data_IF_354340275658
#
_entry.id   IF_354340275658
#
_cell.length_a   1.000
_cell.length_b   1.000
_cell.length_c   1.000
_cell.angle_alpha   90.00
_cell.angle_beta   90.00
_cell.angle_gamma   90.00
#
_symmetry.space_group_name_H-M   'P 1'
#
loop_
_entity.id
_entity.type
_entity.pdbx_description
1 polymer ?
#
# COMPACT_ATOMS: atom_id res chain seq x y z
N UNK A 1 7.35 36.39 -8.53
CA UNK A 1 8.58 35.29 -9.11
C UNK A 1 7.52 33.92 -9.11
N UNK A 2 8.08 33.07 -9.99
CA UNK A 2 7.65 31.32 -9.64
C UNK A 2 9.00 31.19 -8.74
N UNK A 3 8.55 30.28 -8.00
CA UNK A 3 9.39 29.20 -7.51
C UNK A 3 9.85 28.34 -8.25
N UNK A 4 10.67 27.73 -8.32
CA UNK A 4 11.45 26.66 -9.56
C UNK A 4 11.10 25.56 -8.39
N UNK A 5 10.19 24.70 -8.40
CA UNK A 5 9.59 23.51 -7.94
C UNK A 5 10.38 22.22 -8.32
N UNK A 6 11.44 22.14 -6.92
CA UNK A 6 12.95 21.51 -7.77
C UNK A 6 12.73 19.80 -7.75
N UNK A 7 12.24 20.13 -9.69
CA UNK A 7 12.09 18.38 -9.68
C UNK A 7 12.55 16.99 -9.39
N UNK A 8 14.05 17.16 -9.39
CA UNK A 8 14.98 16.68 -8.30
C UNK A 8 14.76 16.17 -7.27
N UNK A 9 13.78 16.99 -6.45
CA UNK A 9 13.50 16.88 -4.99
C UNK A 9 12.22 16.14 -4.98
N UNK A 10 11.53 15.97 -5.88
CA UNK A 10 10.05 15.76 -5.99
C UNK A 10 10.99 13.91 -6.31
N UNK A 11 11.63 13.40 -7.51
CA UNK A 11 11.60 12.00 -7.21
C UNK A 11 12.63 11.43 -6.41
N UNK A 12 12.75 12.14 -5.61
CA UNK A 12 13.09 11.66 -4.26
C UNK A 12 12.10 11.71 -2.77
N UNK A 13 11.24 11.46 -3.48
CA UNK A 13 9.82 11.19 -2.45
C UNK A 13 9.18 10.10 -2.64
N UNK A 14 9.43 9.34 -1.79
CA UNK A 14 9.21 7.75 -1.73
C UNK A 14 7.85 7.15 -1.06
N UNK A 15 7.09 6.55 -1.39
CA UNK A 15 6.28 6.18 -0.92
C UNK A 15 6.12 4.27 -0.64
N UNK A 16 5.79 3.83 0.50
CA UNK A 16 6.68 2.61 0.89
C UNK A 16 5.26 2.13 1.69
N UNK A 17 4.66 0.65 2.21
CA UNK A 17 4.04 0.39 3.09
C UNK A 17 3.33 -0.46 2.74
N UNK A 18 2.30 -1.47 3.73
CA UNK A 18 1.38 -2.65 3.83
C UNK A 18 0.02 -1.84 2.87
N UNK A 19 -0.34 -0.85 3.24
CA UNK A 19 -1.39 -0.26 2.06
C UNK A 19 -1.30 0.18 0.77
N UNK A 20 -0.13 -0.19 0.19
CA UNK A 20 0.70 0.39 -1.35
C UNK A 20 0.40 -1.71 -1.99
N UNK A 21 0.16 -2.53 -0.98
CA UNK A 21 0.40 -4.18 -1.58
C UNK A 21 -1.05 -5.03 -1.70
N UNK A 22 -1.36 -5.50 -1.16
CA UNK A 22 -2.73 -6.71 -1.24
C UNK A 22 -2.84 -6.58 0.23
N UNK A 23 -4.05 -5.89 0.28
CA UNK A 23 -5.19 -5.21 1.78
C UNK A 23 -6.36 -5.47 2.17
N UNK A 24 -6.80 -6.35 3.01
CA UNK A 24 -7.81 -6.31 3.43
C UNK A 24 -9.19 -5.21 3.32
N UNK A 25 -10.59 -5.69 2.45
CA UNK A 25 -11.46 -4.88 3.01
C UNK A 25 -11.98 -4.59 4.16
N UNK A 26 -12.60 -3.12 4.60
CA UNK A 26 -13.19 -3.20 5.52
C UNK A 26 -12.00 -2.94 7.48
N UNK A 27 -10.82 -2.82 6.59
CA UNK A 27 -10.06 -3.15 7.61
C UNK A 27 -9.07 -1.78 7.35
N UNK A 28 -8.75 -1.13 8.42
CA UNK A 28 -7.83 0.01 8.16
C UNK A 28 -6.69 -0.26 7.85
N UNK A 29 -5.94 0.32 6.00
CA UNK A 29 -4.56 0.39 6.33
C UNK A 29 -3.85 1.58 6.11
N UNK A 30 -2.28 1.37 6.41
CA UNK A 30 -1.48 2.79 6.16
C UNK A 30 -0.72 2.24 5.13
N UNK A 31 0.15 3.65 4.59
CA UNK A 31 1.45 3.25 4.13
C UNK A 31 1.86 4.89 4.50
N UNK A 32 3.39 4.87 4.42
CA UNK A 32 4.14 5.88 4.81
C UNK A 32 4.49 6.36 3.22
N UNK A 33 5.35 7.59 3.43
CA UNK A 33 5.43 8.79 2.48
C UNK A 33 6.73 9.52 3.14
N UNK A 34 7.77 8.99 2.74
CA UNK A 34 8.98 9.67 2.60
C UNK A 34 9.99 10.84 2.20
N UNK A 35 9.85 12.06 2.41
CA UNK A 35 10.25 13.39 1.76
C UNK A 35 11.66 13.62 2.32
N UNK A 36 12.11 14.83 1.24
CA UNK A 36 13.73 14.74 1.62
C UNK A 36 13.85 15.98 2.88
N UNK A 37 14.61 15.96 3.54
CA UNK A 37 14.80 16.89 4.80
C UNK A 37 14.70 18.21 4.02
N UNK A 38 13.74 19.18 4.47
CA UNK A 38 13.81 20.82 4.35
C UNK A 38 12.71 20.99 3.12
N UNK A 39 11.99 20.41 2.87
CA UNK A 39 10.51 20.57 1.54
C UNK A 39 9.33 20.69 2.19
N UNK A 40 9.37 21.95 1.56
CA UNK A 40 8.08 22.86 2.33
C UNK A 40 7.13 22.74 1.32
N UNK A 41 6.69 21.74 0.35
CA UNK A 41 5.43 21.93 -0.56
C UNK A 41 4.35 20.79 0.15
N UNK A 42 3.06 21.16 -0.77
CA UNK A 42 1.97 20.36 -0.52
C UNK A 42 1.61 19.26 -0.61
N UNK A 43 1.70 18.35 -0.48
CA UNK A 43 1.51 16.58 -0.40
C UNK A 43 -0.11 16.71 -0.73
N UNK A 44 -0.62 15.73 -1.89
CA UNK A 44 -2.10 15.31 -1.63
C UNK A 44 -1.72 13.81 -2.00
N UNK A 45 -2.87 12.85 -1.78
CA UNK A 45 -2.96 11.81 -1.94
C UNK A 45 -4.36 11.67 -2.44
N UNK A 46 -4.98 10.66 -3.48
CA UNK A 46 -6.56 10.64 -4.24
C UNK A 46 -6.42 9.44 -4.14
N UNK A 47 -7.16 8.93 -3.38
CA UNK A 47 -7.15 7.06 -3.76
C UNK A 47 -8.53 6.67 -4.75
N UNK A 48 -8.20 5.68 -5.37
CA UNK A 48 -9.84 5.44 -6.36
C UNK A 48 -9.90 3.58 -6.07
N UNK A 49 -10.64 3.75 -5.69
CA UNK A 49 -11.25 1.86 -6.04
C UNK A 49 -11.80 1.80 -7.02
N UNK A 50 -12.07 0.15 -7.33
CA UNK A 50 -13.04 -0.43 -8.11
C UNK A 50 -14.37 0.29 -8.66
N UNK A 51 -14.01 0.87 -10.48
CA UNK A 51 -14.87 1.30 -10.87
C UNK A 51 -14.97 3.22 -10.51
N UNK A 52 -13.42 3.50 -10.38
CA UNK A 52 -12.98 4.68 -10.04
C UNK A 52 -13.78 5.75 -8.97
N UNK A 53 -14.59 4.83 -7.99
CA UNK A 53 -15.05 5.76 -7.32
C UNK A 53 -13.71 6.17 -5.95
N UNK A 54 -14.23 7.11 -5.66
CA UNK A 54 -13.19 7.73 -4.31
C UNK A 54 -13.40 7.02 -3.33
N UNK A 55 -11.68 6.58 -2.58
CA UNK A 55 -12.00 5.93 -1.13
C UNK A 55 -11.27 7.47 -0.25
N UNK A 56 -12.08 7.62 0.86
CA UNK A 56 -11.67 8.57 1.63
C UNK A 56 -9.82 8.80 2.23
N UNK A 57 -9.35 8.92 2.98
CA UNK A 57 -7.89 9.13 3.04
C UNK A 57 -7.22 10.00 3.79
N UNK A 58 -7.52 9.56 5.28
CA UNK A 58 -6.74 10.57 6.22
C UNK A 58 -4.56 10.76 5.93
N UNK A 59 -4.62 12.09 5.51
CA UNK A 59 -2.98 11.82 5.50
C UNK A 59 -2.53 12.72 6.61
N UNK A 60 -1.57 12.11 7.63
CA UNK A 60 -1.15 13.12 8.61
C UNK A 60 0.73 13.31 8.71
N UNK A 61 0.62 14.23 9.22
CA UNK A 61 2.13 14.69 9.30
C UNK A 61 3.00 13.84 10.37
N UNK A 62 4.09 12.78 10.53
CA UNK A 62 4.03 12.20 11.54
C UNK A 62 5.21 13.13 11.66
N UNK A 63 6.36 13.06 11.01
CA UNK A 63 7.35 13.88 11.46
C UNK A 63 8.23 15.15 10.29
N UNK A 64 8.66 15.55 9.85
CA UNK A 64 9.68 16.53 9.42
C UNK A 64 9.78 16.26 7.86
N UNK A 65 10.04 14.80 7.82
CA UNK A 65 10.43 14.00 6.69
C UNK A 65 8.85 12.84 5.98
N UNK A 66 8.23 12.94 7.01
CA UNK A 66 7.49 11.45 7.20
C UNK A 66 6.26 11.66 7.52
N UNK A 67 5.22 11.42 6.10
CA UNK A 67 3.95 11.44 6.29
C UNK A 67 3.06 9.72 6.26
N UNK A 68 2.02 9.42 7.04
CA UNK A 68 0.98 8.79 6.54
C UNK A 68 -0.13 8.90 6.20
N UNK A 69 -0.27 7.85 5.41
CA UNK A 69 -1.92 8.21 4.91
C UNK A 69 -2.51 7.04 5.18
N UNK A 70 -3.58 6.82 5.85
CA UNK A 70 -4.43 5.34 5.99
C UNK A 70 -6.05 5.53 5.35
N UNK A 71 -6.34 4.63 4.79
CA UNK A 71 -7.40 4.38 4.59
C UNK A 71 -8.20 3.53 4.46
N UNK A 72 -9.34 3.20 4.40
CA UNK A 72 -9.88 2.01 4.26
C UNK A 72 -10.82 0.95 3.07
N UNK A 73 -10.17 0.10 2.25
CA UNK A 73 -10.98 -0.08 1.14
C UNK A 73 -12.27 -0.63 1.72
N UNK A 74 -13.53 0.03 0.91
CA UNK A 74 -14.66 -0.73 0.75
C UNK A 74 -15.21 -1.86 0.01
N UNK A 75 -14.38 -2.56 -1.23
CA UNK A 75 -14.59 -3.32 -1.92
C UNK A 75 -13.45 -4.10 -2.64
N UNK A 76 -13.93 -5.40 -2.85
CA UNK A 76 -12.55 -5.81 -3.71
C UNK A 76 -12.43 -5.64 -5.23
N UNK A 77 -10.82 -5.25 -5.17
CA UNK A 77 -10.42 -5.16 -6.71
C UNK A 77 -9.03 -4.40 -6.90
N UNK A 78 -8.70 -3.58 -8.08
CA UNK A 78 -7.81 -2.82 -7.87
C UNK A 78 -7.77 -1.83 -7.37
N UNK A 79 -7.42 -1.29 -6.52
CA UNK A 79 -7.25 0.64 -6.17
C UNK A 79 -5.88 1.26 -6.43
N UNK A 80 -6.26 2.48 -7.07
CA UNK A 80 -5.34 3.32 -7.82
C UNK A 80 -5.05 4.82 -6.84
N UNK A 81 -3.98 4.40 -6.48
CA UNK A 81 -3.11 5.80 -5.25
C UNK A 81 -2.45 6.78 -5.61
N UNK A 82 -2.59 7.83 -6.26
CA UNK A 82 -2.23 8.99 -6.69
C UNK A 82 -1.36 9.79 -5.76
N UNK A 83 -0.15 10.21 -5.67
CA UNK A 83 0.32 10.77 -4.69
C UNK A 83 0.56 12.43 -5.54
N UNK A 84 0.56 13.44 -5.28
CA UNK A 84 1.25 14.21 -6.20
C UNK A 84 2.05 15.68 -4.92
N UNK A 85 3.16 16.11 -5.46
CA UNK A 85 3.48 17.15 -4.39
C UNK A 85 3.73 18.45 -5.33
N UNK A 86 2.95 19.27 -4.87
CA UNK A 86 2.89 20.27 -5.51
C UNK A 86 2.01 20.40 -6.87
N UNK A 87 1.12 19.74 -6.95
CA UNK A 87 0.78 19.07 -8.15
C UNK A 87 1.28 18.33 -9.27
N UNK A 88 2.88 18.12 -8.66
CA UNK A 88 3.15 16.99 -9.79
C UNK A 88 3.08 15.96 -9.04
N UNK A 89 2.95 15.11 -9.82
CA UNK A 89 2.72 13.36 -9.76
C UNK A 89 4.37 12.80 -8.84
N UNK A 90 4.54 11.85 -7.71
CA UNK A 90 5.72 12.05 -7.45
C UNK A 90 6.10 10.90 -8.09
N UNK A 91 7.66 10.01 -8.23
CA UNK A 91 7.72 8.99 -8.94
C UNK A 91 7.41 7.37 -8.59
N UNK A 92 6.44 6.57 -9.67
CA UNK A 92 5.70 5.86 -9.51
C UNK A 92 4.29 6.05 -9.37
N UNK A 93 4.02 7.07 -8.72
CA UNK A 93 2.44 7.22 -9.12
C UNK A 93 1.90 7.27 -10.56
N UNK A 94 0.62 6.55 -10.68
CA UNK A 94 -0.11 5.49 -9.75
C UNK A 94 0.69 4.70 -9.19
N UNK A 95 0.29 4.57 -7.65
CA UNK A 95 0.41 2.98 -7.15
C UNK A 95 -0.80 2.21 -7.21
N UNK A 96 -0.81 0.62 -7.31
CA UNK A 96 -1.79 0.23 -7.83
C UNK A 96 -1.49 -1.01 -6.52
N UNK A 97 -2.09 -1.04 -5.71
CA UNK A 97 -2.94 -1.73 -4.36
C UNK A 97 -4.14 -2.90 -5.12
N UNK A 98 -4.49 -3.96 -3.98
CA UNK A 98 -5.54 -5.37 -5.01
C UNK A 98 -6.11 -5.13 -3.41
N UNK A 99 -6.97 -5.19 -3.45
CA UNK A 99 -8.30 -5.32 -2.03
C UNK A 99 -8.82 -6.50 -2.08
N UNK A 100 -8.51 -7.57 -0.86
CA UNK A 100 -9.58 -9.01 -0.91
C UNK A 100 -10.30 -8.77 0.17
N UNK A 101 -10.97 -10.21 0.06
CA UNK A 101 -12.07 -10.30 0.89
C UNK A 101 -11.24 -11.75 1.93
N UNK A 102 -11.62 -11.21 3.31
CA UNK A 102 -10.65 -12.36 3.96
C UNK A 102 -11.58 -13.28 4.66
N UNK A 103 -12.87 -13.16 4.23
CA UNK A 103 -13.77 -14.46 4.51
C UNK A 103 -14.03 -15.04 3.06
N UNK A 104 -13.80 -14.58 1.81
CA UNK A 104 -13.50 -15.63 0.62
C UNK A 104 -12.02 -16.03 0.79
N UNK A 105 -11.07 -15.70 1.39
CA UNK A 105 -10.06 -16.58 1.70
C UNK A 105 -10.61 -17.75 2.09
N UNK A 106 -11.25 -19.16 1.76
CA UNK A 106 -10.79 -20.51 1.37
C UNK A 106 -9.51 -20.59 1.53
N UNK A 107 -8.86 -21.34 2.67
CA UNK A 107 -7.88 -22.23 2.56
C UNK A 107 -7.81 -23.04 1.95
N UNK A 108 -7.34 -22.65 0.24
CA UNK A 108 -7.16 -23.68 -0.40
C UNK A 108 -6.78 -25.26 -0.27
N UNK A 109 -7.70 -26.07 -0.10
CA UNK A 109 -7.68 -27.11 0.41
C UNK A 109 -5.93 -27.73 0.39
N UNK A 110 -5.36 -27.80 1.35
CA UNK A 110 -4.57 -28.26 1.80
C UNK A 110 -5.29 -29.61 1.78
N UNK A 111 -4.50 -30.89 0.77
CA UNK A 111 -4.84 -32.58 1.34
C UNK A 111 -5.17 -32.28 3.10
N UNK A 112 -5.96 -32.64 3.74
CA UNK A 112 -6.19 -32.73 5.26
C UNK A 112 -5.94 -34.39 4.88
N UNK A 113 -4.91 -35.18 4.44
CA UNK A 113 -3.96 -36.31 5.15
C UNK A 113 -2.59 -36.62 4.09
N UNK A 114 -1.71 -35.90 5.30
CA UNK A 114 -0.62 -36.75 5.37
C UNK A 114 -0.75 -37.23 6.20
N UNK A 115 -1.01 -38.69 6.20
CA UNK A 115 -1.23 -39.35 7.23
C UNK A 115 -0.19 -39.69 8.55
N UNK A 116 -0.53 -39.04 9.65
CA UNK A 116 0.56 -38.99 10.60
C UNK A 116 0.45 -40.90 10.83
N UNK A 117 1.29 -41.61 10.61
CA UNK A 117 1.47 -42.89 11.01
C UNK A 117 1.95 -43.98 9.61
N UNK A 118 3.47 -43.72 9.38
CA UNK A 118 4.18 -44.84 8.52
C UNK A 118 5.14 -44.76 9.22
N UNK A 119 5.61 -45.70 10.01
CA UNK A 119 6.09 -46.29 10.85
C UNK A 119 7.93 -46.76 9.09
N UNK A 120 8.93 -45.85 9.61
CA UNK A 120 10.07 -46.70 8.20
C UNK A 120 11.20 -46.92 9.44
N UNK A 121 11.59 -47.84 10.08
CA UNK A 121 12.96 -48.30 10.70
C UNK A 121 14.14 -47.91 9.78
N UNK A 122 15.04 -47.15 10.16
CA UNK A 122 16.41 -47.10 9.58
C UNK A 122 17.30 -48.17 10.67
N UNK A 123 17.75 -49.74 10.15
CA UNK A 123 18.68 -50.26 10.12
C UNK A 123 19.64 -50.33 9.16
N UNK A 124 21.40 -50.08 9.87
CA UNK A 124 22.26 -50.03 9.03
C UNK A 124 22.94 -50.97 8.99
N UNK A 125 23.24 -52.22 8.04
CA UNK A 125 23.84 -52.99 7.61
C UNK A 125 25.40 -52.63 8.01
#
# INVERSE_FOLDING_TARGET
SPFPVNVMEIQRIIAIGKGLGSIPIHIPTSFTILTPDGTNGILKCLIKGPNNHFIECLLTKIDLNRYEVTYTPDRVGEIRIEIFYDNIPIDKSPFIARSFDVNQIKILNFPSSTIVGSSTYFTSK
#
